data_IF_578790025044
#
_entry.id   IF_578790025044
#
_cell.length_a   1.000
_cell.length_b   1.000
_cell.length_c   1.000
_cell.angle_alpha   90.00
_cell.angle_beta   90.00
_cell.angle_gamma   90.00
#
_symmetry.space_group_name_H-M   'P 1'
#
loop_
_entity.id
_entity.type
_entity.pdbx_description
1 polymer ?
#
# COMPACT_ATOMS: atom_id res chain seq x y z
N UNK A 1 5.68 8.88 -24.10
CA UNK A 1 4.31 8.83 -24.84
C UNK A 1 4.75 7.16 -25.46
N UNK A 2 3.75 6.94 -25.18
CA UNK A 2 3.85 5.36 -25.70
C UNK A 2 2.59 5.30 -26.45
N UNK A 3 2.52 4.72 -27.64
CA UNK A 3 0.87 4.72 -28.27
C UNK A 3 0.43 2.78 -28.32
N UNK A 4 -0.66 2.69 -27.82
CA UNK A 4 -1.42 1.28 -28.14
C UNK A 4 -2.27 1.32 -28.58
N UNK A 5 -2.03 0.50 -29.61
CA UNK A 5 -3.61 0.08 -30.56
C UNK A 5 -4.08 -1.46 -30.08
N UNK A 6 -5.41 -0.76 -29.57
CA UNK A 6 -6.65 -1.69 -29.02
C UNK A 6 -7.37 -2.16 -30.02
N UNK A 7 -7.31 -3.57 -30.20
CA UNK A 7 -8.27 -4.59 -31.18
C UNK A 7 -9.15 -3.98 -31.20
N UNK A 8 -10.48 -3.76 -32.28
CA UNK A 8 -11.86 -2.89 -32.21
C UNK A 8 -12.52 -3.98 -31.58
N UNK A 9 -12.40 -4.99 -31.52
CA UNK A 9 -13.64 -6.28 -30.64
C UNK A 9 -13.41 -6.22 -29.03
N UNK A 10 -12.18 -5.32 -28.52
CA UNK A 10 -11.77 -5.13 -27.14
C UNK A 10 -11.61 -3.88 -26.61
N UNK A 11 -12.13 -2.73 -27.71
CA UNK A 11 -12.81 -1.17 -26.88
C UNK A 11 -13.25 -1.16 -26.17
N UNK A 12 -14.49 -1.70 -25.97
CA UNK A 12 -15.55 -1.60 -24.80
C UNK A 12 -15.03 -1.84 -23.67
N UNK A 13 -13.92 -2.49 -23.74
CA UNK A 13 -13.00 -3.05 -21.97
C UNK A 13 -12.21 -1.86 -21.85
N UNK A 14 -11.70 -0.89 -22.35
CA UNK A 14 -10.93 0.20 -22.37
C UNK A 14 -12.22 1.29 -21.76
N UNK A 15 -12.34 2.09 -20.53
CA UNK A 15 -13.15 2.39 -20.50
C UNK A 15 -12.02 4.12 -19.81
N UNK A 16 -12.79 4.90 -18.89
CA UNK A 16 -12.43 6.66 -18.90
C UNK A 16 -11.31 6.40 -17.71
N UNK A 17 -12.12 5.30 -16.66
CA UNK A 17 -11.28 4.89 -15.29
C UNK A 17 -10.60 3.64 -15.41
N UNK A 18 -9.88 3.47 -16.31
CA UNK A 18 -9.22 2.38 -16.72
C UNK A 18 -7.68 2.87 -16.32
N UNK A 19 -7.10 1.39 -15.45
CA UNK A 19 -5.33 1.80 -15.16
C UNK A 19 -4.78 1.30 -16.07
N UNK A 20 -3.57 1.58 -16.39
CA UNK A 20 -2.72 0.48 -17.06
C UNK A 20 -1.15 0.53 -16.12
N UNK A 21 -0.83 -1.13 -16.70
CA UNK A 21 0.49 -1.38 -15.43
C UNK A 21 1.40 -2.01 -16.44
N UNK A 22 2.56 -2.21 -16.19
CA UNK A 22 3.22 -2.91 -16.81
C UNK A 22 3.73 -3.92 -16.09
N UNK A 23 3.87 -5.14 -16.87
CA UNK A 23 3.81 -6.30 -16.31
C UNK A 23 5.00 -7.12 -16.96
N UNK A 24 6.22 -6.36 -17.52
CA UNK A 24 7.28 -6.75 -17.99
C UNK A 24 8.13 -7.25 -16.71
N UNK A 25 8.27 -8.19 -16.44
CA UNK A 25 9.70 -8.72 -15.41
C UNK A 25 9.95 -9.72 -14.95
N UNK A 26 10.34 -10.29 -14.15
CA UNK A 26 10.56 -11.82 -13.00
C UNK A 26 10.13 -11.16 -11.87
N UNK A 27 8.98 -11.69 -10.86
CA UNK A 27 8.59 -11.65 -9.61
C UNK A 27 9.28 -11.97 -9.14
N UNK A 28 10.31 -12.23 -8.43
CA UNK A 28 11.33 -12.83 -6.91
C UNK A 28 11.46 -13.04 -6.21
N UNK A 29 10.68 -13.29 -5.44
CA UNK A 29 10.18 -12.97 -3.46
C UNK A 29 11.25 -14.18 -2.94
N UNK A 30 12.27 -13.71 -2.39
CA UNK A 30 13.32 -15.04 -1.52
C UNK A 30 12.72 -14.40 -0.33
N UNK A 31 12.11 -15.36 0.67
CA UNK A 31 11.88 -15.55 2.23
C UNK A 31 12.40 -16.95 3.07
N UNK A 32 12.42 -16.64 4.31
CA UNK A 32 12.55 -17.30 5.00
C UNK A 32 12.54 -18.75 4.75
N UNK A 33 11.10 -18.84 4.56
CA UNK A 33 10.39 -19.78 4.08
C UNK A 33 10.54 -20.83 2.70
N UNK A 34 11.67 -20.12 2.10
CA UNK A 34 11.66 -20.30 0.58
C UNK A 34 11.96 -19.34 -0.49
N UNK A 35 12.44 -19.59 -1.63
CA UNK A 35 11.86 -18.90 -2.58
C UNK A 35 10.45 -19.10 -3.37
N UNK A 36 9.56 -18.22 -3.78
CA UNK A 36 8.84 -17.89 -4.98
C UNK A 36 9.31 -17.44 -5.92
N UNK A 37 9.47 -17.93 -6.95
CA UNK A 37 9.61 -17.45 -8.51
C UNK A 37 8.24 -17.49 -9.24
N UNK A 38 7.48 -16.20 -9.15
CA UNK A 38 6.02 -16.18 -9.84
C UNK A 38 6.73 -16.07 -11.96
N UNK A 39 6.28 -16.58 -12.43
CA UNK A 39 6.32 -16.45 -14.21
C UNK A 39 5.06 -15.67 -14.72
N UNK A 40 4.98 -14.89 -14.38
CA UNK A 40 3.27 -14.02 -15.44
C UNK A 40 2.90 -14.58 -16.95
N UNK A 41 4.21 -14.19 -17.73
CA UNK A 41 3.87 -14.76 -19.25
C UNK A 41 5.80 -14.63 -19.82
N UNK A 42 6.16 -15.80 -21.12
CA UNK A 42 6.98 -16.20 -20.87
C UNK A 42 7.32 -14.91 -22.33
N UNK A 43 6.19 -14.62 -22.90
CA UNK A 43 5.60 -14.07 -23.99
C UNK A 43 5.78 -12.44 -23.24
N UNK A 44 5.83 -11.91 -22.27
CA UNK A 44 5.60 -10.42 -21.26
C UNK A 44 7.31 -10.28 -20.76
N UNK A 45 7.73 -11.59 -20.58
CA UNK A 45 9.68 -10.62 -20.32
C UNK A 45 10.60 -11.08 -21.93
N UNK A 46 10.63 -11.26 -22.86
CA UNK A 46 10.90 -11.20 -24.26
C UNK A 46 10.37 -9.70 -24.53
N UNK A 47 9.22 -9.43 -24.74
CA UNK A 47 8.76 -8.29 -25.94
C UNK A 47 8.37 -7.17 -24.84
N UNK A 48 8.20 -7.16 -23.55
CA UNK A 48 7.65 -6.10 -22.69
C UNK A 48 5.68 -6.57 -22.85
N UNK A 49 4.93 -6.21 -21.68
CA UNK A 49 3.92 -6.17 -22.01
C UNK A 49 2.96 -5.34 -20.96
N UNK A 50 2.14 -4.51 -21.13
CA UNK A 50 1.03 -3.51 -20.62
C UNK A 50 -0.12 -4.11 -20.36
N UNK A 51 -0.84 -4.50 -18.94
CA UNK A 51 -2.04 -4.93 -18.66
C UNK A 51 -3.09 -3.37 -18.21
N UNK A 52 -4.38 -4.23 -18.31
CA UNK A 52 -4.85 -2.65 -17.62
C UNK A 52 -6.21 -3.70 -16.73
N UNK A 53 -6.95 -2.88 -16.34
CA UNK A 53 -8.74 -3.21 -15.79
C UNK A 53 -9.61 -2.32 -16.16
N UNK A 54 -11.08 -3.11 -16.32
CA UNK A 54 -12.24 -2.39 -16.66
C UNK A 54 -13.01 -2.12 -15.56
N UNK A 55 -13.26 -0.83 -15.27
CA UNK A 55 -14.41 -0.84 -13.76
C UNK A 55 -15.53 -0.85 -14.59
N UNK A 56 -16.59 -1.15 -13.83
CA UNK A 56 -17.86 -1.82 -13.83
C UNK A 56 -18.67 -0.14 -14.49
N UNK A 57 -18.26 1.40 -13.43
CA UNK A 57 -19.06 2.32 -13.29
C UNK A 57 -18.37 3.33 -14.13
N UNK A 58 -17.96 2.79 -15.28
CA UNK A 58 -17.58 3.38 -16.11
C UNK A 58 -17.64 4.19 -17.72
N UNK A 59 -17.86 5.07 -18.17
CA UNK A 59 -17.82 5.18 -19.76
C UNK A 59 -16.61 4.91 -20.68
N UNK A 60 -16.94 4.37 -21.77
CA UNK A 60 -15.70 3.89 -23.03
C UNK A 60 -14.94 5.08 -23.10
N UNK A 61 -13.59 4.48 -23.36
CA UNK A 61 -12.26 5.63 -23.63
C UNK A 61 -12.82 5.97 -25.05
N UNK A 62 -12.06 6.96 -25.23
CA UNK A 62 -12.44 7.47 -26.80
C UNK A 62 -10.83 7.17 -27.40
N UNK A 63 -10.66 7.47 -28.83
CA UNK A 63 -9.30 7.54 -29.40
C UNK A 63 -8.98 8.62 -29.26
N UNK A 64 -7.67 8.33 -28.84
CA UNK A 64 -6.36 9.49 -28.28
C UNK A 64 -6.42 9.55 -27.05
N UNK A 65 -7.35 9.11 -26.41
CA UNK A 65 -7.35 9.06 -24.80
C UNK A 65 -6.03 8.82 -23.93
N UNK A 66 -5.48 9.60 -23.26
CA UNK A 66 -3.83 9.54 -22.63
C UNK A 66 -4.38 8.82 -21.17
N UNK A 67 -3.67 7.75 -20.78
CA UNK A 67 -3.65 7.09 -19.58
C UNK A 67 -2.60 7.17 -18.92
N UNK A 68 -2.15 7.10 -17.28
CA UNK A 68 -1.13 6.89 -17.02
C UNK A 68 -0.65 5.62 -16.72
N UNK A 69 0.81 5.27 -16.85
CA UNK A 69 1.43 3.80 -16.83
C UNK A 69 1.76 3.78 -15.49
N UNK A 70 1.51 2.62 -15.08
CA UNK A 70 1.75 2.22 -13.41
C UNK A 70 3.08 1.71 -13.63
N UNK A 71 4.08 1.67 -12.64
CA UNK A 71 5.15 0.47 -12.27
C UNK A 71 4.56 -0.76 -12.59
N UNK A 72 3.18 -1.40 -11.62
CA UNK A 72 3.01 -2.62 -11.65
C UNK A 72 1.58 -2.57 -10.75
N UNK A 73 1.28 -3.53 -10.44
CA UNK A 73 -0.02 -3.62 -10.33
C UNK A 73 -0.56 -3.07 -8.59
N UNK A 74 0.67 -3.32 -8.22
CA UNK A 74 0.39 -3.05 -7.04
C UNK A 74 0.22 -1.76 -6.78
N UNK A 75 0.92 -0.49 -7.65
CA UNK A 75 0.89 0.80 -7.81
C UNK A 75 -0.45 1.17 -8.47
N UNK A 76 -0.84 0.43 -8.86
CA UNK A 76 -2.57 0.52 -9.95
C UNK A 76 -3.38 0.34 -8.88
N UNK A 77 -3.58 -0.34 -7.37
CA UNK A 77 -4.34 -0.59 -7.00
C UNK A 77 -5.34 1.09 -6.52
N UNK A 78 -6.69 0.54 -6.64
CA UNK A 78 -7.28 1.79 -6.02
C UNK A 78 -7.83 1.86 -4.98
N UNK A 79 -7.42 2.93 -4.01
CA UNK A 79 -7.46 3.73 -2.99
C UNK A 79 -7.89 4.82 -2.47
N UNK A 80 -8.34 5.07 -1.31
CA UNK A 80 -8.40 6.56 -0.46
C UNK A 80 -7.05 6.82 0.04
N UNK A 81 -6.30 7.50 -0.82
CA UNK A 81 -4.66 8.39 -0.12
C UNK A 81 -5.13 9.00 1.32
N UNK A 82 -4.63 8.61 1.97
CA UNK A 82 -4.80 9.77 3.39
C UNK A 82 -3.09 10.00 3.66
N UNK A 83 -3.33 11.34 4.25
CA UNK A 83 -1.55 12.11 4.63
C UNK A 83 -1.60 11.74 6.11
N UNK A 84 -0.26 11.50 5.98
CA UNK A 84 0.31 10.85 7.80
C UNK A 84 0.96 11.88 8.46
N UNK A 85 1.37 12.68 9.63
CA UNK A 85 1.96 13.26 9.88
C UNK A 85 2.79 12.21 11.18
N UNK A 86 3.94 11.94 10.85
CA UNK A 86 4.68 10.84 11.28
C UNK A 86 5.46 11.36 12.00
N UNK A 87 5.87 10.52 13.24
CA UNK A 87 6.38 11.48 14.71
C UNK A 87 8.06 11.06 14.12
N UNK A 88 8.10 10.02 13.12
CA UNK A 88 9.96 9.37 13.11
C UNK A 88 9.17 8.38 11.85
N UNK A 89 10.62 8.12 10.50
CA UNK A 89 10.53 7.18 9.79
C UNK A 89 10.95 5.72 10.08
N UNK A 90 11.63 5.85 11.00
CA UNK A 90 12.02 4.74 11.78
C UNK A 90 10.96 3.39 11.63
N UNK A 91 11.69 2.12 10.90
CA UNK A 91 11.31 1.25 10.52
C UNK A 91 10.25 1.25 9.72
N UNK A 92 9.44 2.67 9.14
CA UNK A 92 8.89 2.30 7.91
C UNK A 92 9.54 2.60 6.72
N UNK A 93 8.78 1.99 5.49
CA UNK A 93 9.33 1.78 4.25
C UNK A 93 7.77 1.70 3.34
N UNK A 94 8.06 2.97 2.51
CA UNK A 94 7.40 3.05 1.06
C UNK A 94 7.27 1.36 0.51
N UNK A 95 5.92 1.47 0.38
CA UNK A 95 5.89 -0.02 -0.63
C UNK A 95 5.76 -1.28 0.46
N UNK A 96 5.93 -1.36 1.97
CA UNK A 96 6.36 -2.27 2.97
C UNK A 96 5.96 -2.32 3.86
N UNK A 97 5.82 -1.08 4.50
CA UNK A 97 4.75 -0.91 5.68
C UNK A 97 3.39 -1.14 5.61
N UNK A 98 2.85 -2.10 5.85
CA UNK A 98 0.65 -2.23 5.64
C UNK A 98 0.05 -1.66 7.28
N UNK A 99 -1.20 -0.99 6.89
CA UNK A 99 -1.77 -0.81 7.59
C UNK A 99 -2.85 -1.81 8.41
N UNK A 100 -2.46 -1.90 9.32
CA UNK A 100 -3.49 -3.25 9.88
C UNK A 100 -4.67 -3.02 10.50
N UNK A 101 -6.02 -3.24 10.27
CA UNK A 101 -7.17 -3.68 11.05
C UNK A 101 -7.46 -5.12 11.38
N UNK A 102 -7.77 -5.63 12.47
CA UNK A 102 -7.95 -6.52 13.28
C UNK A 102 -7.58 -7.70 12.94
N UNK A 103 -5.84 -7.12 12.41
CA UNK A 103 -4.90 -8.37 11.74
C UNK A 103 -5.05 -8.74 10.22
N UNK A 104 -5.72 -7.67 9.77
CA UNK A 104 -6.04 -8.02 8.02
C UNK A 104 -5.10 -6.55 7.71
N UNK A 105 -4.65 -6.69 6.79
CA UNK A 105 -3.56 -5.16 6.20
C UNK A 105 -5.09 -4.84 5.36
N UNK A 106 -5.08 -3.44 5.30
CA UNK A 106 -6.31 -3.04 4.84
C UNK A 106 -5.85 -1.63 4.28
N UNK A 107 -4.56 -1.26 4.24
CA UNK A 107 -4.06 -0.54 3.29
C UNK A 107 -2.07 -0.70 3.47
N UNK A 108 -1.70 0.29 2.61
CA UNK A 108 -0.41 0.22 2.26
C UNK A 108 0.36 2.06 2.19
N UNK A 109 1.62 1.93 3.12
CA UNK A 109 2.91 3.23 3.33
C UNK A 109 3.22 3.54 1.78
N UNK A 110 2.80 4.57 0.94
CA UNK A 110 2.89 4.61 -0.61
C UNK A 110 4.19 5.44 -0.67
N UNK A 111 4.37 6.53 0.77
CA UNK A 111 5.39 7.54 0.37
C UNK A 111 5.62 7.93 1.84
N UNK A 112 6.86 8.25 1.64
CA UNK A 112 7.58 8.91 2.88
C UNK A 112 7.96 9.52 2.83
N UNK A 113 7.94 11.23 2.64
CA UNK A 113 9.12 12.59 3.27
C UNK A 113 9.67 12.89 4.37
N UNK A 114 11.14 13.48 4.38
CA UNK A 114 11.54 14.11 5.27
C UNK A 114 11.23 15.64 5.05
N UNK A 115 10.59 16.19 5.77
CA UNK A 115 10.08 18.00 5.67
C UNK A 115 11.12 18.59 6.09
N UNK A 116 11.21 20.08 5.55
CA UNK A 116 12.43 20.94 6.41
C UNK A 116 11.69 20.86 7.91
N UNK A 117 12.56 20.70 8.82
CA UNK A 117 12.65 21.09 10.20
C UNK A 117 12.38 20.07 10.87
N UNK A 118 12.57 18.78 10.21
CA UNK A 118 12.86 17.60 10.51
C UNK A 118 11.06 16.50 10.78
N UNK A 119 10.24 17.61 10.23
CA UNK A 119 9.00 16.79 10.18
C UNK A 119 8.99 15.62 8.83
N UNK A 120 8.34 14.84 9.49
CA UNK A 120 8.11 13.13 8.82
C UNK A 120 7.00 13.30 8.03
N UNK A 121 6.68 13.62 6.98
CA UNK A 121 5.30 12.90 6.53
C UNK A 121 5.49 11.58 5.46
N UNK A 122 3.98 11.10 5.25
CA UNK A 122 3.36 9.90 4.80
C UNK A 122 2.30 9.94 3.96
N UNK A 123 2.56 9.20 2.86
CA UNK A 123 1.15 9.27 1.99
C UNK A 123 0.95 7.61 1.98
N UNK A 124 -0.88 7.26 2.46
CA UNK A 124 -0.79 5.82 2.59
C UNK A 124 -2.27 5.72 1.71
N UNK A 125 -1.97 4.39 0.88
CA UNK A 125 -3.30 3.88 0.47
C UNK A 125 -3.91 3.30 1.22
N UNK A 126 -5.30 3.17 1.17
CA UNK A 126 -6.24 2.71 2.13
C UNK A 126 -7.25 1.82 1.01
N UNK A 127 -7.67 0.65 1.53
CA UNK A 127 -9.00 0.08 0.94
C UNK A 127 -10.00 0.61 0.83
N UNK A 128 -10.82 1.07 -0.40
CA UNK A 128 -12.24 1.49 -0.04
C UNK A 128 -13.05 1.40 0.97
N UNK A 129 -13.24 -0.08 1.38
CA UNK A 129 -13.76 -0.68 1.89
C UNK A 129 -13.72 -0.64 3.66
N UNK A 130 -13.09 0.32 3.94
CA UNK A 130 -12.48 0.53 5.24
C UNK A 130 -12.70 2.12 5.63
N UNK A 131 -12.91 2.86 4.60
CA UNK A 131 -12.80 4.36 4.25
C UNK A 131 -13.95 4.98 5.44
N UNK A 132 -15.23 3.60 5.89
CA UNK A 132 -16.07 4.80 6.52
C UNK A 132 -16.00 4.42 7.64
N UNK A 133 -14.95 3.44 8.37
CA UNK A 133 -13.73 3.39 9.18
C UNK A 133 -12.50 4.81 9.99
N UNK A 134 -12.71 5.44 9.22
CA UNK A 134 -11.46 6.54 8.76
C UNK A 134 -12.31 7.76 9.61
N UNK A 135 -12.61 7.72 10.58
CA UNK A 135 -13.60 9.03 11.16
C UNK A 135 -12.89 10.40 12.37
N UNK A 136 -13.15 11.09 12.65
CA UNK A 136 -12.70 11.89 13.19
C UNK A 136 -11.97 11.47 14.47
N UNK A 137 -12.39 10.38 15.10
CA UNK A 137 -12.02 9.83 16.09
C UNK A 137 -11.47 8.50 16.19
N UNK A 138 -10.68 8.40 14.90
CA UNK A 138 -10.44 7.15 14.42
C UNK A 138 -8.29 7.06 15.17
N UNK A 139 -8.16 6.54 15.45
CA UNK A 139 -6.59 6.91 15.95
C UNK A 139 -5.57 5.61 14.76
N UNK A 140 -4.90 5.93 14.68
CA UNK A 140 -3.29 4.76 14.41
C UNK A 140 -2.68 5.16 14.52
N UNK A 141 -2.01 4.33 15.35
CA UNK A 141 -0.92 3.91 16.56
C UNK A 141 -0.04 2.73 15.73
N UNK A 142 1.24 3.15 15.95
CA UNK A 142 2.32 2.63 15.44
C UNK A 142 2.57 1.61 16.25
N UNK A 143 2.74 0.20 15.78
CA UNK A 143 2.62 -0.82 17.19
C UNK A 143 3.70 -1.27 16.95
N UNK A 144 4.52 -1.62 17.58
CA UNK A 144 5.97 -2.49 17.68
C UNK A 144 5.58 -4.08 17.80
N UNK A 145 6.27 -5.09 17.45
CA UNK A 145 6.16 -6.79 17.42
C UNK A 145 6.56 -6.64 18.70
N UNK A 146 5.95 -7.26 19.61
CA UNK A 146 6.34 -7.47 21.08
C UNK A 146 7.25 -9.41 20.44
N UNK A 147 8.21 -9.85 20.82
CA UNK A 147 8.41 -10.69 20.25
C UNK A 147 8.98 -11.03 21.82
N UNK A 148 8.00 -12.30 21.79
CA UNK A 148 7.19 -13.23 22.95
C UNK A 148 8.34 -14.40 22.31
N UNK A 149 9.49 -15.08 24.08
CA UNK A 149 10.20 -16.02 23.85
C UNK A 149 9.70 -16.76 23.96
N UNK A 150 7.70 -17.32 23.89
CA UNK A 150 7.09 -18.14 23.83
C UNK A 150 6.73 -18.69 22.77
N UNK A 151 6.65 -18.01 22.08
CA UNK A 151 6.35 -18.09 20.50
C UNK A 151 7.26 -18.02 19.47
N UNK A 152 7.71 -19.09 19.07
CA UNK A 152 8.38 -19.95 18.04
C UNK A 152 9.14 -19.07 16.98
N UNK A 153 9.04 -17.50 16.55
CA UNK A 153 8.96 -16.60 15.88
C UNK A 153 11.11 -16.15 15.38
N UNK A 154 11.68 -16.87 16.03
CA UNK A 154 13.35 -16.92 15.21
C UNK A 154 13.61 -16.40 14.23
N UNK A 155 12.52 -16.68 13.15
CA UNK A 155 12.75 -16.75 11.69
C UNK A 155 13.00 -14.69 12.19
N UNK A 156 12.36 -13.53 12.58
CA UNK A 156 12.56 -12.00 12.68
C UNK A 156 13.89 -11.62 13.01
N UNK A 157 14.74 -12.68 14.10
CA UNK A 157 16.22 -12.20 14.35
C UNK A 157 17.11 -12.32 13.04
N UNK A 158 17.10 -13.60 12.37
CA UNK A 158 17.32 -13.92 10.93
C UNK A 158 17.60 -13.26 10.03
N UNK A 159 16.66 -12.49 10.11
CA UNK A 159 16.76 -11.68 8.35
C UNK A 159 17.57 -9.87 9.40
N UNK A 160 17.58 -9.55 10.22
CA UNK A 160 18.45 -8.52 10.34
C UNK A 160 17.50 -7.43 10.03
N UNK A 161 16.26 -7.74 10.20
CA UNK A 161 14.84 -6.56 9.86
C UNK A 161 15.05 -6.02 11.18
N UNK A 162 14.94 -4.98 11.24
CA UNK A 162 14.78 -3.87 12.70
C UNK A 162 13.08 -3.74 12.92
N UNK A 163 12.26 -4.33 14.45
CA UNK A 163 11.10 -3.95 14.21
C UNK A 163 10.58 -3.19 13.72
N UNK A 164 9.76 -3.81 12.60
CA UNK A 164 8.57 -2.71 11.88
C UNK A 164 7.55 -2.58 12.40
N UNK A 165 7.65 -1.30 12.49
CA UNK A 165 6.55 -0.59 12.89
C UNK A 165 5.35 -0.63 12.36
N UNK A 166 4.07 -0.50 12.18
CA UNK A 166 3.10 -0.86 11.76
C UNK A 166 1.64 -0.09 12.24
N UNK A 167 1.20 0.95 11.03
CA UNK A 167 0.06 1.72 11.56
C UNK A 167 -1.14 0.61 11.97
N UNK A 168 -2.02 0.93 13.14
CA UNK A 168 -2.92 0.22 13.04
C UNK A 168 -4.06 0.69 13.32
N UNK A 169 -5.97 0.62 13.00
CA UNK A 169 -6.82 1.30 13.10
C UNK A 169 -7.46 0.37 14.69
N UNK A 170 -7.58 1.51 15.62
CA UNK A 170 -8.56 1.08 16.66
C UNK A 170 -9.93 1.62 16.93
N UNK A 171 -10.45 0.98 16.99
CA UNK A 171 -12.13 1.21 17.06
C UNK A 171 -13.06 0.72 18.06
N UNK A 172 -13.07 1.99 19.03
CA UNK A 172 -13.53 1.70 20.68
C UNK A 172 -12.88 2.26 21.61
N UNK A 173 -12.38 3.41 21.89
CA UNK A 173 -11.89 4.30 23.08
C UNK A 173 -12.88 4.22 23.75
N UNK A 174 -13.20 3.13 25.30
CA UNK A 174 -14.22 3.50 25.87
C UNK A 174 -13.08 4.20 26.93
N UNK A 175 -13.97 5.62 27.05
CA UNK A 175 -13.67 7.14 28.10
C UNK A 175 -12.61 6.17 29.17
N UNK A 176 -11.52 6.29 29.44
CA UNK A 176 -10.86 6.95 30.95
C UNK A 176 -9.13 7.18 30.60
N UNK A 177 -8.93 8.67 31.36
CA UNK A 177 -7.43 9.07 31.01
C UNK A 177 -6.58 7.82 31.59
N UNK A 178 -5.55 8.11 30.67
CA UNK A 178 -4.13 7.95 31.13
C UNK A 178 -2.98 7.88 29.62
N UNK A 179 -2.38 8.46 29.48
CA UNK A 179 -1.10 8.86 28.66
C UNK A 179 -0.13 9.97 28.77
N UNK A 180 -0.26 10.62 29.99
CA UNK A 180 1.18 10.89 31.16
C UNK A 180 1.73 9.91 31.27
N UNK A 181 2.61 9.22 30.48
CA UNK A 181 4.10 8.85 30.57
C UNK A 181 4.52 8.01 29.58
N UNK A 182 5.86 8.50 29.15
CA UNK A 182 6.66 7.61 27.66
C UNK A 182 6.04 7.23 26.55
N UNK A 183 6.34 7.09 25.52
CA UNK A 183 6.90 6.75 24.26
C UNK A 183 5.58 6.01 22.96
N UNK A 184 4.59 7.24 23.61
CA UNK A 184 3.41 6.48 22.35
C UNK A 184 2.85 7.58 21.90
N UNK A 185 2.90 7.88 20.28
CA UNK A 185 2.64 8.97 19.54
C UNK A 185 1.12 8.93 19.04
N UNK A 186 0.11 9.81 19.12
CA UNK A 186 -1.14 9.61 18.56
C UNK A 186 -0.78 11.11 17.28
N UNK A 187 -1.53 10.42 15.92
CA UNK A 187 -1.28 10.93 14.87
C UNK A 187 -2.98 11.71 14.31
N UNK A 188 -2.28 12.94 14.33
CA UNK A 188 -3.67 13.37 13.98
C UNK A 188 -4.06 13.34 11.91
N UNK A 189 -5.41 12.57 11.86
CA UNK A 189 -5.53 12.91 10.43
C UNK A 189 -6.09 14.23 10.21
N UNK A 190 -5.63 14.77 8.66
CA UNK A 190 -6.13 15.63 7.87
C UNK A 190 -6.64 15.36 6.76
N UNK A 191 -7.90 15.87 6.45
CA UNK A 191 -8.71 15.21 5.95
C UNK A 191 -8.59 16.48 4.85
#
# INVERSE_FOLDING_TARGET
MIDVLIERRFTDLVKKGSRFWNVSGVDANVSISGAKVKLESLAALVNGAIAFDSPEESKPAEAEDTFGLYEDLAHSQRGVIIKLELPSGAGLTADSTPLMYQGLEVGQLTKLDLNPGGKVTGEMTVDPSVVTLLRENTRIELRNPKLSLSDANLSALLTGKPSSWYPAMASHAKSSLLCQAKKHCCMNLMF
#
